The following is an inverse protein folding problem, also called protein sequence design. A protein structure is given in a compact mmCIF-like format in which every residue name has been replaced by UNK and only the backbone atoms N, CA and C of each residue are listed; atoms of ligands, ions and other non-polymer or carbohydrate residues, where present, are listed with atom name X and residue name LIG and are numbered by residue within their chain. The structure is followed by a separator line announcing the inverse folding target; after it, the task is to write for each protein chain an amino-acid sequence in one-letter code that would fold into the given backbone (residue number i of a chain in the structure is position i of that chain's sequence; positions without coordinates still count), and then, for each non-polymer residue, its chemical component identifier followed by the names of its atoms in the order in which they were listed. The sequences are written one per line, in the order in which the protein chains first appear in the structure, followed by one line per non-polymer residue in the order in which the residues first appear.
data_IF_726582261674
#
_entry.id   IF_726582261674
#
_cell.length_a   1.000
_cell.length_b   1.000
_cell.length_c   1.000
_cell.angle_alpha   90.00
_cell.angle_beta   90.00
_cell.angle_gamma   90.00
#
_symmetry.space_group_name_H-M   'P 1'
#
loop_
_entity.id
_entity.type
_entity.pdbx_description
1 polymer ?
#
# COMPACT_ATOMS: atom_id res chain seq x y z
N UNK A 1 28.89 -16.21 -15.72
CA UNK A 1 30.63 -16.09 -15.33
C UNK A 1 30.52 -14.73 -14.52
N UNK A 2 29.28 -14.58 -14.43
CA UNK A 2 29.21 -12.61 -13.35
C UNK A 2 28.72 -13.38 -12.06
N UNK A 3 28.58 -14.79 -11.62
CA UNK A 3 27.85 -15.14 -10.64
C UNK A 3 28.44 -16.18 -9.86
N UNK A 4 28.99 -15.39 -8.42
CA UNK A 4 29.90 -16.58 -7.78
C UNK A 4 29.04 -16.66 -6.73
N UNK A 5 29.38 -18.03 -5.66
CA UNK A 5 28.74 -17.83 -4.55
C UNK A 5 29.31 -18.18 -3.22
N UNK A 6 29.40 -18.04 -1.93
CA UNK A 6 30.20 -17.91 -1.22
C UNK A 6 29.25 -18.41 0.18
N UNK A 7 29.50 -19.61 1.10
CA UNK A 7 28.92 -20.11 2.06
C UNK A 7 29.10 -19.07 3.53
N UNK A 8 27.92 -18.77 4.17
CA UNK A 8 28.21 -17.61 4.92
C UNK A 8 27.38 -18.17 6.27
N UNK A 9 27.41 -17.75 7.75
CA UNK A 9 26.50 -18.18 8.71
C UNK A 9 26.46 -16.68 8.99
N UNK A 10 25.13 -16.38 8.91
CA UNK A 10 24.48 -14.67 8.69
C UNK A 10 24.07 -14.19 10.27
N UNK A 11 24.51 -15.38 11.41
CA UNK A 11 24.67 -15.27 13.03
C UNK A 11 25.65 -14.88 13.55
N UNK A 12 26.47 -15.12 12.54
CA UNK A 12 28.07 -14.68 13.15
C UNK A 12 28.69 -13.80 12.42
N UNK A 13 28.63 -12.35 12.76
CA UNK A 13 29.13 -11.07 11.81
C UNK A 13 30.48 -11.53 11.51
N UNK A 14 31.27 -12.09 12.11
CA UNK A 14 33.07 -12.68 11.84
C UNK A 14 32.69 -13.36 10.19
N UNK A 15 31.73 -14.44 10.58
CA UNK A 15 31.97 -15.16 9.20
C UNK A 15 31.23 -14.03 7.86
N UNK A 16 30.22 -13.08 8.15
CA UNK A 16 29.95 -11.87 6.88
C UNK A 16 31.02 -11.36 6.79
N UNK A 17 32.18 -10.96 7.68
CA UNK A 17 32.88 -9.92 7.30
C UNK A 17 34.19 -10.56 6.89
N UNK A 18 34.16 -12.26 6.86
CA UNK A 18 35.35 -12.70 6.22
C UNK A 18 34.85 -12.72 4.80
N UNK A 19 33.62 -13.09 4.43
CA UNK A 19 33.10 -13.10 3.30
C UNK A 19 33.10 -12.19 2.16
N UNK A 20 32.96 -10.77 2.65
CA UNK A 20 33.13 -9.44 1.96
C UNK A 20 34.24 -8.85 2.02
N UNK A 21 35.26 -9.06 2.98
CA UNK A 21 36.35 -8.10 3.53
C UNK A 21 37.11 -8.39 1.84
N UNK A 22 37.30 -9.16 0.99
CA UNK A 22 37.93 -8.92 0.05
C UNK A 22 37.02 -8.13 -1.21
N UNK A 23 35.91 -8.01 -1.12
CA UNK A 23 35.09 -7.51 -1.94
C UNK A 23 35.24 -5.63 -1.56
N UNK A 24 35.31 -5.49 -0.52
CA UNK A 24 35.08 -3.83 -0.33
C UNK A 24 35.81 -2.58 -1.20
N UNK A 25 36.64 -3.51 -1.94
CA UNK A 25 37.59 -2.60 -2.73
C UNK A 25 36.74 -2.18 -4.24
N UNK A 26 35.44 -2.53 -4.28
CA UNK A 26 34.73 -2.60 -4.95
C UNK A 26 33.35 -1.35 -4.69
N UNK A 27 32.81 -0.79 -5.46
CA UNK A 27 31.43 -0.66 -5.67
C UNK A 27 30.42 -1.76 -5.19
N UNK A 28 29.98 -1.61 -3.68
CA UNK A 28 28.89 -2.41 -3.35
C UNK A 28 27.64 -2.12 -2.62
N UNK A 29 26.51 -3.11 -3.23
CA UNK A 29 24.98 -2.93 -2.76
C UNK A 29 24.95 -3.98 -2.28
N UNK A 30 24.66 -4.42 -0.67
CA UNK A 30 24.47 -4.95 -0.33
C UNK A 30 22.90 -5.55 -0.17
N UNK A 31 22.97 -6.12 -0.77
CA UNK A 31 20.78 -6.98 -0.87
C UNK A 31 20.34 -7.52 0.33
N UNK A 32 19.73 -7.70 1.08
CA UNK A 32 19.48 -8.52 2.31
C UNK A 32 18.13 -9.25 2.02
N UNK A 33 17.78 -10.20 0.99
CA UNK A 33 16.80 -11.02 0.79
C UNK A 33 16.76 -12.45 1.72
N UNK A 34 16.76 -12.01 3.36
CA UNK A 34 16.96 -12.50 4.44
C UNK A 34 15.86 -12.33 5.38
N UNK A 35 15.31 -13.27 6.19
CA UNK A 35 14.23 -12.81 7.27
C UNK A 35 14.94 -11.94 8.19
N UNK A 36 13.87 -11.34 8.70
CA UNK A 36 14.31 -9.73 9.51
C UNK A 36 15.49 -10.05 10.76
N UNK A 37 14.86 -11.26 11.21
CA UNK A 37 15.69 -11.40 12.87
C UNK A 37 17.14 -11.82 12.65
N UNK A 38 17.77 -11.83 11.28
CA UNK A 38 19.31 -12.10 11.08
C UNK A 38 19.75 -10.42 10.14
N UNK A 39 18.75 -9.31 10.57
CA UNK A 39 19.06 -7.98 9.55
C UNK A 39 20.55 -7.42 10.28
N UNK A 40 20.37 -7.53 11.72
CA UNK A 40 21.40 -7.03 13.04
C UNK A 40 22.52 -7.60 12.81
N UNK A 41 22.49 -8.70 12.65
CA UNK A 41 24.29 -10.07 12.93
C UNK A 41 24.83 -9.63 11.57
N UNK A 42 23.98 -9.65 10.60
CA UNK A 42 24.54 -9.48 9.28
C UNK A 42 24.93 -7.99 8.81
N UNK A 43 24.03 -6.77 8.93
CA UNK A 43 24.25 -5.63 8.69
C UNK A 43 26.19 -5.55 9.99
N UNK A 44 26.14 -5.80 11.43
CA UNK A 44 27.31 -5.88 11.62
C UNK A 44 28.38 -6.33 10.95
N UNK A 45 28.03 -7.51 10.47
CA UNK A 45 29.17 -8.12 9.77
C UNK A 45 29.62 -7.98 8.40
N UNK A 46 28.95 -7.17 7.45
CA UNK A 46 28.95 -6.11 6.57
C UNK A 46 29.55 -5.09 6.96
N UNK A 47 29.62 -3.75 8.13
CA UNK A 47 30.48 -3.14 8.24
C UNK A 47 31.61 -3.89 8.96
N UNK A 48 31.63 -4.45 9.42
CA UNK A 48 33.15 -5.14 9.90
C UNK A 48 33.38 -5.81 8.94
N UNK A 49 33.24 -6.12 7.57
CA UNK A 49 33.86 -6.67 6.37
C UNK A 49 34.58 -5.06 5.32
N UNK A 50 33.60 -3.87 6.06
CA UNK A 50 33.83 -2.55 4.99
C UNK A 50 32.99 -2.61 4.20
N UNK A 51 32.06 -3.38 3.65
CA UNK A 51 30.90 -3.03 2.80
C UNK A 51 29.67 -2.37 3.02
N UNK A 52 29.71 -1.81 4.04
CA UNK A 52 29.09 -0.40 4.69
C UNK A 52 29.72 0.66 4.40
N UNK A 53 30.92 0.97 3.96
CA UNK A 53 31.63 1.89 4.24
C UNK A 53 31.16 2.65 2.79
N UNK A 54 31.13 4.27 3.14
CA UNK A 54 30.85 4.84 1.99
C UNK A 54 32.06 4.74 0.94
N UNK A 55 31.09 4.14 -0.31
CA UNK A 55 30.31 4.94 -0.74
C UNK A 55 29.16 3.68 -1.19
N UNK A 56 29.38 2.41 -0.32
CA UNK A 56 28.51 1.27 -0.45
C UNK A 56 27.08 1.45 0.17
N UNK A 57 26.25 0.74 -0.35
CA UNK A 57 24.71 1.07 -0.24
C UNK A 57 24.23 -0.46 0.53
N UNK A 58 23.28 -0.26 1.09
CA UNK A 58 22.59 -1.34 1.78
C UNK A 58 21.08 -1.54 1.40
N UNK A 59 20.38 -2.47 0.99
CA UNK A 59 19.10 -2.53 0.29
C UNK A 59 18.86 -3.68 1.51
N UNK A 60 17.26 -3.54 2.06
CA UNK A 60 16.62 -4.07 2.78
C UNK A 60 15.10 -4.39 2.21
N UNK A 61 14.91 -6.12 2.34
CA UNK A 61 13.29 -6.08 2.28
C UNK A 61 12.59 -6.01 3.25
N UNK A 62 11.21 -5.87 3.42
CA UNK A 62 10.41 -5.96 4.33
C UNK A 62 10.09 -7.35 4.69
N UNK A 63 9.42 -7.64 6.29
CA UNK A 63 9.03 -6.74 6.83
C UNK A 63 10.64 -6.24 8.23
N UNK A 64 10.31 -4.54 8.54
CA UNK A 64 11.47 -3.42 9.37
C UNK A 64 10.11 -3.59 10.24
N UNK A 65 10.89 -5.05 11.18
CA UNK A 65 9.67 -4.93 12.61
C UNK A 65 8.79 -5.83 12.21
N UNK A 66 8.26 -6.03 13.86
CA UNK A 66 7.00 -6.39 13.82
C UNK A 66 5.79 -5.99 14.73
N UNK A 67 6.19 -4.43 15.19
CA UNK A 67 5.88 -3.50 16.00
C UNK A 67 6.73 -2.27 16.06
N UNK A 68 6.31 -0.97 16.96
CA UNK A 68 7.30 0.41 16.82
C UNK A 68 8.40 -0.35 17.39
N UNK A 69 8.81 -1.18 18.51
CA UNK A 69 10.06 -1.33 19.21
C UNK A 69 10.68 -1.52 18.78
N UNK A 70 10.58 -2.78 18.38
CA UNK A 70 11.43 -4.15 17.20
C UNK A 70 11.79 -2.78 15.85
N UNK A 71 11.08 -2.71 15.35
CA UNK A 71 11.20 -1.75 14.38
C UNK A 71 12.48 -0.52 14.59
N UNK A 72 12.06 0.62 15.90
CA UNK A 72 13.47 1.19 16.44
C UNK A 72 14.33 0.52 16.49
N UNK A 73 14.51 -1.00 17.57
CA UNK A 73 15.78 -1.52 17.33
C UNK A 73 16.19 -1.49 16.11
N UNK A 74 16.07 -2.32 15.12
CA UNK A 74 16.43 -2.27 13.46
C UNK A 74 16.96 -1.48 13.33
N UNK A 75 16.23 0.26 13.29
CA UNK A 75 16.86 0.97 12.20
C UNK A 75 17.74 1.67 13.34
N UNK A 76 17.61 1.29 14.59
CA UNK A 76 18.79 2.19 15.44
C UNK A 76 19.82 1.62 15.25
N UNK A 77 20.05 0.22 15.07
CA UNK A 77 21.33 -0.85 15.08
C UNK A 77 21.45 -0.63 13.78
N UNK A 78 20.48 -0.11 12.59
CA UNK A 78 21.11 -0.03 11.70
C UNK A 78 21.79 1.43 10.81
N UNK A 79 20.81 2.65 11.72
CA UNK A 79 21.81 3.45 11.49
C UNK A 79 23.23 3.94 11.73
N UNK A 80 23.70 3.36 13.23
CA UNK A 80 24.92 3.46 13.93
C UNK A 80 25.65 2.53 12.79
N UNK A 81 25.68 2.01 11.69
CA UNK A 81 26.88 1.11 10.88
C UNK A 81 26.84 2.13 9.33
N UNK A 82 25.59 2.39 8.99
CA UNK A 82 25.45 3.23 7.52
C UNK A 82 24.29 4.53 8.06
N UNK A 83 25.19 5.44 6.73
CA UNK A 83 24.23 6.97 6.82
C UNK A 83 22.80 6.57 5.90
N UNK A 84 21.49 7.26 6.38
CA UNK A 84 20.38 6.62 6.07
C UNK A 84 20.35 7.29 4.44
N UNK A 85 21.13 8.17 4.03
CA UNK A 85 21.21 8.37 2.74
C UNK A 85 21.91 7.18 1.82
N UNK A 86 22.61 5.89 2.54
CA UNK A 86 22.95 4.69 1.40
C UNK A 86 22.27 3.62 2.26
N UNK A 87 20.73 3.66 2.73
CA UNK A 87 19.98 3.02 3.01
C UNK A 87 18.87 2.93 2.26
N UNK A 88 18.47 1.68 1.74
CA UNK A 88 17.21 1.64 0.67
C UNK A 88 16.44 0.40 0.96
N UNK A 89 14.77 1.03 1.60
CA UNK A 89 14.13 0.13 2.22
C UNK A 89 12.88 -0.37 1.29
N UNK A 90 12.74 -1.61 0.63
CA UNK A 90 11.96 -2.11 -0.61
C UNK A 90 10.41 -1.90 -0.03
N UNK A 91 10.32 -1.26 -0.79
CA UNK A 91 8.61 -1.53 -1.28
C UNK A 91 8.29 -1.42 -2.54
N UNK A 92 7.94 -2.61 -3.38
CA UNK A 92 7.56 -3.03 -4.52
C UNK A 92 6.68 -2.20 -5.22
N UNK A 93 6.26 -1.84 -4.50
CA UNK A 93 4.69 -0.87 -4.76
C UNK A 93 4.73 0.46 -5.54
N UNK A 94 6.02 0.92 -4.83
CA UNK A 94 6.63 1.92 -4.87
C UNK A 94 7.17 1.79 -6.60
N UNK A 95 7.69 0.60 -7.06
CA UNK A 95 8.24 0.53 -8.29
C UNK A 95 7.32 0.47 -9.36
N UNK A 96 5.89 0.12 -9.51
CA UNK A 96 5.30 0.22 -10.35
C UNK A 96 4.83 1.33 -10.85
N UNK A 97 5.05 1.10 -12.25
CA UNK A 97 4.90 2.63 -13.29
C UNK A 97 3.31 3.76 -12.70
N UNK A 98 2.42 2.32 -12.81
CA UNK A 98 1.04 3.13 -12.47
C UNK A 98 0.97 4.02 -10.90
N UNK A 99 1.69 3.50 -10.11
CA UNK A 99 1.88 4.02 -8.85
C UNK A 99 2.29 5.49 -8.96
N UNK A 100 3.72 5.78 -9.22
CA UNK A 100 4.57 6.67 -10.01
C UNK A 100 3.15 7.35 -10.97
N UNK A 101 2.64 7.23 -11.85
CA UNK A 101 1.68 8.17 -12.58
C UNK A 101 0.95 8.64 -11.42
N UNK A 102 0.59 7.77 -10.43
CA UNK A 102 -0.46 9.28 -9.20
C UNK A 102 0.18 10.68 -9.15
N UNK A 103 1.96 10.71 -8.59
CA UNK A 103 2.49 12.23 -8.49
C UNK A 103 2.14 12.45 -10.03
N UNK A 104 2.46 11.94 -11.18
CA UNK A 104 2.70 12.93 -12.44
C UNK A 104 1.12 13.77 -12.94
N UNK A 105 -0.17 12.47 -12.52
CA UNK A 105 -1.33 13.19 -12.98
C UNK A 105 -1.95 14.02 -11.95
N UNK A 106 -1.78 13.77 -10.57
CA UNK A 106 -1.74 15.09 -8.95
C UNK A 106 -1.29 16.41 -9.47
N UNK A 107 0.48 16.21 -9.56
CA UNK A 107 1.05 17.44 -9.73
C UNK A 107 1.23 18.01 -10.90
N UNK A 108 0.98 17.38 -11.99
CA UNK A 108 1.12 17.98 -13.49
C UNK A 108 -0.13 18.12 -14.17
N UNK A 109 -1.06 17.91 -13.35
CA UNK A 109 -2.65 18.28 -14.23
C UNK A 109 -3.61 19.49 -13.18
N UNK A 110 -3.35 20.81 -13.33
CA UNK A 110 -4.36 22.45 -12.54
C UNK A 110 -6.09 21.56 -12.53
N UNK A 111 -6.53 21.09 -13.35
CA UNK A 111 -7.78 20.42 -13.27
C UNK A 111 -7.94 18.99 -12.24
N UNK A 112 -7.16 18.55 -11.87
CA UNK A 112 -6.94 17.84 -10.94
C UNK A 112 -6.48 18.08 -9.58
N UNK A 113 -5.52 19.06 -9.53
CA UNK A 113 -5.01 19.51 -8.39
C UNK A 113 -6.14 20.77 -7.21
N UNK A 114 -6.72 21.25 -8.56
CA UNK A 114 -8.08 22.45 -8.49
C UNK A 114 -9.18 21.44 -7.29
N UNK A 115 -8.78 19.85 -7.30
CA UNK A 115 -10.00 19.67 -6.55
C UNK A 115 -9.32 18.52 -5.84
N UNK A 116 -8.76 18.54 -5.83
CA UNK A 116 -8.01 17.45 -4.89
C UNK A 116 -7.66 17.67 -3.21
N UNK A 117 -8.64 17.92 -3.00
CA UNK A 117 -9.01 18.58 -1.25
C UNK A 117 -10.83 17.92 -0.70
N UNK A 118 -10.84 18.35 0.71
CA UNK A 118 -11.66 17.60 1.09
C UNK A 118 -12.99 18.74 1.20
N UNK A 119 -12.91 19.70 0.09
CA UNK A 119 -13.84 20.75 -0.43
C UNK A 119 -14.96 20.13 -1.39
N UNK A 120 -14.00 19.16 -2.44
CA UNK A 120 -14.45 18.40 -3.72
C UNK A 120 -14.67 16.81 -3.10
N UNK A 121 -13.37 16.09 -2.54
CA UNK A 121 -13.23 14.97 -2.49
C UNK A 121 -14.50 14.48 -1.23
N UNK A 122 -15.17 13.64 -1.01
CA UNK A 122 -16.47 12.98 0.09
C UNK A 122 -15.53 11.85 0.42
N UNK A 123 -14.82 10.74 -0.22
CA UNK A 123 -14.01 9.72 0.07
C UNK A 123 -12.52 8.91 -0.62
N UNK A 124 -11.89 8.78 -0.15
CA UNK A 124 -10.90 7.80 -1.02
C UNK A 124 -10.81 6.05 -0.50
N UNK A 125 -10.89 5.62 -1.41
CA UNK A 125 -11.32 3.86 -1.05
C UNK A 125 -9.70 2.86 -1.51
N UNK A 126 -8.82 2.49 -0.74
CA UNK A 126 -7.32 1.93 -1.59
C UNK A 126 -7.88 0.14 -1.30
N UNK A 127 -7.83 -0.34 -2.02
CA UNK A 127 -8.21 -1.61 -1.91
C UNK A 127 -7.02 -2.67 -2.59
N UNK A 128 -6.52 -3.14 -2.06
CA UNK A 128 -5.26 -4.78 -2.56
C UNK A 128 -6.09 -5.85 -1.69
N UNK A 129 -6.52 -6.20 -3.00
CA UNK A 129 -7.19 -7.88 -3.11
C UNK A 129 -6.69 -9.00 -3.75
N UNK A 130 -5.92 -10.17 -2.40
CA UNK A 130 -5.65 -11.03 -3.21
C UNK A 130 -6.53 -12.39 -3.22
N UNK A 131 -6.49 -13.19 -4.34
CA UNK A 131 -7.46 -14.12 -4.83
C UNK A 131 -6.46 -15.44 -4.15
N UNK A 132 -5.23 -15.43 -3.84
CA UNK A 132 -4.11 -16.22 -3.46
C UNK A 132 -4.67 -16.24 -1.76
N UNK A 133 -4.12 -17.64 -1.66
CA UNK A 133 -3.77 -17.83 0.44
C UNK A 133 -3.14 -17.92 1.25
N UNK A 134 -2.87 -18.17 2.03
CA UNK A 134 -1.89 -17.72 3.00
C UNK A 134 -0.52 -18.81 2.21
N UNK A 135 -1.38 -20.01 2.28
CA UNK A 135 -0.97 -21.54 1.26
C UNK A 135 0.62 -21.86 1.71
N UNK A 136 0.74 -22.64 2.51
CA UNK A 136 1.84 -23.34 3.28
C UNK A 136 2.69 -22.42 4.11
N UNK A 137 2.23 -21.53 4.75
CA UNK A 137 2.93 -19.81 4.99
C UNK A 137 2.31 -19.84 6.59
N UNK A 138 1.20 -20.87 7.42
CA UNK A 138 -0.04 -20.70 7.74
C UNK A 138 1.08 -19.87 9.31
N UNK A 139 2.22 -20.61 9.91
CA UNK A 139 2.72 -20.35 11.39
C UNK A 139 3.51 -19.04 11.12
N UNK A 140 4.04 -18.43 9.73
CA UNK A 140 5.17 -17.67 9.52
C UNK A 140 3.63 -16.37 9.40
N UNK A 141 2.40 -16.39 8.48
CA UNK A 141 1.51 -15.18 8.43
C UNK A 141 1.15 -14.81 9.76
N UNK A 142 0.81 -15.98 10.52
CA UNK A 142 0.41 -15.68 12.19
C UNK A 142 0.56 -14.86 12.95
N UNK A 143 2.12 -14.17 12.58
CA UNK A 143 2.53 -13.34 13.30
C UNK A 143 2.12 -12.43 12.68
N UNK A 144 2.34 -12.37 11.27
CA UNK A 144 2.38 -10.94 10.54
C UNK A 144 0.38 -10.61 10.69
N UNK A 145 -0.23 -11.30 10.06
CA UNK A 145 -1.89 -10.62 9.73
C UNK A 145 -1.77 -10.28 8.61
N UNK A 146 -2.72 -9.59 7.94
CA UNK A 146 -3.05 -8.46 6.94
C UNK A 146 -2.87 -7.35 7.37
N UNK A 147 -2.53 -7.00 8.42
CA UNK A 147 -2.56 -5.31 9.13
C UNK A 147 -1.36 -5.18 8.68
N UNK A 148 -0.07 -6.03 9.34
CA UNK A 148 1.00 -5.77 9.02
C UNK A 148 1.59 -6.54 7.83
N UNK A 149 1.08 -7.29 7.30
CA UNK A 149 2.04 -7.39 6.22
C UNK A 149 1.42 -6.88 4.45
N UNK A 150 0.28 -6.24 4.44
CA UNK A 150 -0.27 -5.38 3.41
C UNK A 150 -0.65 -4.01 3.75
N UNK A 151 -0.80 -3.95 5.14
CA UNK A 151 -1.66 -2.17 5.50
C UNK A 151 -0.41 -1.51 6.00
N UNK A 152 0.82 -1.94 7.07
CA UNK A 152 1.57 -1.23 7.45
C UNK A 152 2.38 -0.99 6.48
N UNK A 153 2.98 -1.47 5.15
CA UNK A 153 3.60 -1.36 4.17
C UNK A 153 2.85 -0.66 2.99
N UNK A 154 2.21 -1.46 2.07
CA UNK A 154 2.13 -0.90 0.73
C UNK A 154 0.87 -0.26 1.13
N UNK A 155 -0.42 -0.23 1.58
CA UNK A 155 -1.45 0.15 1.45
C UNK A 155 -1.35 1.97 2.10
N UNK A 156 -0.32 2.26 2.89
CA UNK A 156 0.10 3.30 3.67
C UNK A 156 0.84 3.99 2.22
N UNK A 157 1.89 3.57 1.54
CA UNK A 157 2.59 4.12 0.53
C UNK A 157 1.78 4.56 -0.27
N UNK A 158 0.98 3.89 -0.47
CA UNK A 158 -0.59 4.48 -1.81
C UNK A 158 -1.00 5.42 -1.01
N UNK A 159 -1.76 4.92 0.29
CA UNK A 159 -2.16 6.20 1.03
C UNK A 159 -1.58 7.96 1.26
N UNK A 160 -0.29 7.56 1.30
CA UNK A 160 0.53 8.79 1.16
C UNK A 160 0.75 9.15 0.11
N UNK A 161 0.84 8.94 -1.19
CA UNK A 161 0.85 9.32 -2.49
C UNK A 161 -0.21 9.79 -2.98
N UNK A 162 -1.40 9.29 -2.18
CA UNK A 162 -2.70 10.48 -2.85
C UNK A 162 -2.98 11.48 -1.73
N UNK A 163 -2.35 11.91 -0.70
CA UNK A 163 -2.45 12.50 0.50
C UNK A 163 -1.78 13.53 0.27
N UNK A 164 -0.37 13.15 -0.07
CA UNK A 164 0.97 14.30 0.03
C UNK A 164 0.64 15.70 -0.21
N UNK A 165 1.26 16.58 0.44
CA UNK A 165 1.34 17.89 -0.65
C UNK A 165 1.78 17.83 -1.67
N UNK A 166 1.76 19.07 -2.55
CA UNK A 166 2.49 19.06 -3.60
C UNK A 166 4.58 19.25 -2.78
N UNK A 167 4.88 18.20 -3.12
CA UNK A 167 6.76 18.71 -3.28
C UNK A 167 7.21 20.05 -3.60
N UNK A 168 7.62 20.92 -3.06
CA UNK A 168 9.39 22.03 -3.67
C UNK A 168 9.67 21.36 -4.52
N UNK A 169 10.05 20.11 -4.51
CA UNK A 169 10.49 19.82 -6.02
C UNK A 169 10.78 18.27 -5.99
N UNK A 170 10.90 17.04 -7.09
CA UNK A 170 10.89 15.67 -7.23
C UNK A 170 12.29 15.54 -6.45
N UNK A 171 12.73 16.14 -5.77
CA UNK A 171 14.36 15.32 -5.16
C UNK A 171 13.61 14.35 -4.02
N UNK A 172 14.22 13.63 -3.84
CA UNK A 172 13.70 12.12 -2.96
C UNK A 172 13.22 12.51 -1.44
N UNK A 173 13.99 13.30 -1.12
CA UNK A 173 13.89 14.13 0.20
C UNK A 173 12.61 14.98 0.39
N UNK A 174 12.59 15.34 -0.61
CA UNK A 174 10.97 16.79 -0.71
C UNK A 174 9.91 15.83 -0.71
N UNK A 175 9.98 14.34 -1.59
CA UNK A 175 8.80 13.63 -1.74
C UNK A 175 8.58 13.09 -0.43
N UNK A 176 9.65 12.79 0.13
CA UNK A 176 9.73 11.87 1.63
C UNK A 176 9.47 12.53 2.52
N UNK A 177 9.95 13.68 2.35
CA UNK A 177 8.84 14.76 3.98
C UNK A 177 7.43 15.07 3.58
N UNK A 178 6.73 15.14 2.56
CA UNK A 178 5.22 15.02 2.64
C UNK A 178 4.73 14.11 2.47
N UNK A 179 5.54 12.75 2.43
CA UNK A 179 4.81 11.54 2.47
C UNK A 179 4.87 11.64 4.47
N UNK A 180 5.94 11.84 5.24
CA UNK A 180 6.35 11.40 6.43
C UNK A 180 5.20 12.79 7.00
N UNK A 181 4.63 13.72 6.52
CA UNK A 181 3.85 14.76 7.15
C UNK A 181 2.15 14.20 7.06
N UNK A 182 2.23 13.65 6.03
CA UNK A 182 1.01 12.59 6.32
C UNK A 182 0.35 11.59 7.01
N UNK A 183 1.96 10.44 7.15
CA UNK A 183 1.52 9.74 8.53
C UNK A 183 1.71 10.32 9.81
N UNK A 184 2.46 11.56 9.79
CA UNK A 184 2.00 12.15 10.98
C UNK A 184 0.98 12.59 11.34
N UNK A 185 0.49 13.19 10.79
CA UNK A 185 -1.40 13.26 10.69
C UNK A 185 -1.85 12.07 10.79
N UNK A 186 -1.86 10.81 10.80
CA UNK A 186 -2.33 9.83 10.66
C UNK A 186 -3.09 9.84 12.53
N UNK A 187 -4.82 10.18 12.36
CA UNK A 187 -5.61 10.09 13.65
C UNK A 187 -5.48 8.66 14.16
N UNK A 188 -4.95 8.68 15.53
CA UNK A 188 -4.25 7.19 15.87
C UNK A 188 -5.93 6.26 16.41
N UNK A 189 -5.96 5.41 16.28
CA UNK A 189 -7.27 4.33 16.25
C UNK A 189 -7.43 4.15 17.92
N UNK A 190 -8.73 4.39 18.43
CA UNK A 190 -8.77 3.61 19.77
C UNK A 190 -9.95 2.98 20.05
N UNK A 191 -9.49 2.26 21.13
CA UNK A 191 -11.51 1.53 21.52
C UNK A 191 -12.17 1.68 21.32
N UNK A 192 -12.85 2.79 21.30
CA UNK A 192 -14.24 3.38 21.08
C UNK A 192 -14.45 3.29 19.57
N UNK A 193 -13.32 3.33 18.35
CA UNK A 193 -13.78 3.77 17.39
C UNK A 193 -13.56 2.09 16.29
N UNK A 194 -13.03 1.82 17.21
CA UNK A 194 -12.58 0.21 16.46
C UNK A 194 -13.31 -0.79 15.92
N UNK A 195 -15.21 -0.76 16.35
CA UNK A 195 -15.91 -1.29 16.02
C UNK A 195 -16.59 -0.56 14.66
N UNK A 196 -16.58 0.55 14.67
CA UNK A 196 -17.09 1.66 13.53
C UNK A 196 -16.08 1.79 12.44
N UNK A 197 -14.88 1.84 12.83
CA UNK A 197 -13.99 2.53 11.94
C UNK A 197 -13.17 1.14 11.09
N UNK A 198 -13.53 0.16 11.91
CA UNK A 198 -12.50 -1.78 10.76
C UNK A 198 -13.17 -2.75 11.02
N UNK A 199 -13.09 -3.54 10.32
CA UNK A 199 -13.68 -4.92 9.83
C UNK A 199 -12.02 -5.66 10.16
N UNK A 200 -11.94 -6.90 10.85
CA UNK A 200 -10.91 -8.14 11.15
C UNK A 200 -11.64 -9.44 10.57
N UNK A 201 -11.22 -9.69 9.50
CA UNK A 201 -12.06 -11.35 9.06
C UNK A 201 -10.55 -12.12 9.11
N UNK A 202 -11.24 -13.60 8.29
CA UNK A 202 -10.63 -14.68 8.44
C UNK A 202 -11.16 -15.06 7.69
N UNK A 203 -10.97 -15.93 6.18
CA UNK A 203 -11.23 -16.59 5.44
C UNK A 203 -11.33 -18.20 5.85
N UNK A 204 -12.89 -18.89 5.41
CA UNK A 204 -13.23 -20.11 5.64
C UNK A 204 -13.11 -20.47 4.38
N UNK A 205 -13.78 -21.91 4.25
CA UNK A 205 -13.99 -22.61 2.74
C UNK A 205 -14.69 -22.14 2.01
N UNK A 206 -14.36 -22.20 0.82
CA UNK A 206 -15.07 -21.69 -0.36
C UNK A 206 -15.20 -21.78 -1.41
N UNK A 207 -15.10 -20.90 -3.03
CA UNK A 207 -14.97 -21.47 -3.71
C UNK A 207 -14.27 -20.14 -4.83
N UNK A 208 -13.15 -20.05 -5.48
CA UNK A 208 -12.75 -18.88 -6.19
C UNK A 208 -12.61 -19.67 -7.53
N UNK A 209 -13.19 -18.58 -8.74
CA UNK A 209 -13.23 -18.93 -10.30
C UNK A 209 -13.86 -20.45 -10.15
N UNK A 210 -14.89 -21.25 -9.30
CA UNK A 210 -15.32 -22.09 -9.09
C UNK A 210 -14.03 -23.33 -9.26
N UNK A 211 -13.28 -22.99 -8.55
CA UNK A 211 -12.52 -24.06 -7.66
C UNK A 211 -12.56 -24.20 -6.31
N UNK A 212 -12.68 -24.86 -5.98
CA UNK A 212 -12.71 -25.05 -4.25
C UNK A 212 -11.74 -24.44 -3.35
N UNK A 213 -11.52 -23.73 -1.75
CA UNK A 213 -10.58 -23.18 -1.52
C UNK A 213 -10.67 -23.58 -0.27
N UNK A 214 -9.43 -24.15 0.21
CA UNK A 214 -9.76 -23.97 1.96
C UNK A 214 -9.79 -23.13 2.73
N UNK A 215 -10.14 -23.46 3.65
CA UNK A 215 -10.11 -22.60 5.08
C UNK A 215 -8.68 -22.55 5.57
N UNK A 216 -8.53 -21.13 5.98
CA UNK A 216 -7.25 -20.75 6.87
C UNK A 216 -6.97 -21.94 8.45
N UNK A 217 -5.81 -22.31 8.29
CA UNK A 217 -6.10 -22.99 9.26
C UNK A 217 -4.91 -22.36 10.39
N UNK A 218 -4.51 -21.19 11.34
CA UNK A 218 -3.82 -20.73 12.15
C UNK A 218 -3.48 -21.80 13.40
N UNK A 219 -2.27 -21.63 13.49
CA UNK A 219 -1.66 -22.14 14.83
C UNK A 219 -3.24 -22.27 16.53
N UNK A 220 -3.23 -23.07 16.52
CA UNK A 220 -4.18 -22.98 18.18
C UNK A 220 -3.89 -21.83 18.66
N UNK A 221 -4.70 -21.06 19.25
CA UNK A 221 -4.97 -19.53 20.25
C UNK A 221 -4.65 -18.36 19.00
N UNK A 222 -4.47 -19.04 17.63
CA UNK A 222 -4.20 -17.46 17.07
C UNK A 222 -5.62 -16.73 16.61
N UNK A 223 -5.51 -15.42 16.73
CA UNK A 223 -6.28 -14.54 16.67
C UNK A 223 -5.59 -13.63 15.26
N UNK A 224 -5.25 -14.41 14.11
CA UNK A 224 -4.62 -13.48 13.43
C UNK A 224 -5.79 -13.10 12.61
N UNK A 225 -5.71 -12.02 11.57
CA UNK A 225 -6.54 -11.74 10.46
C UNK A 225 -6.10 -12.18 8.88
N UNK A 226 -6.90 -12.72 8.14
CA UNK A 226 -6.99 -12.76 7.11
C UNK A 226 -7.19 -11.37 5.99
N UNK A 227 -8.02 -10.66 6.36
CA UNK A 227 -8.65 -9.89 5.65
C UNK A 227 -8.96 -8.56 6.59
N UNK A 228 -8.73 -6.78 6.90
CA UNK A 228 -8.76 -5.76 6.83
C UNK A 228 -9.54 -5.07 6.56
N UNK A 229 -10.06 -4.57 6.78
CA UNK A 229 -11.03 -2.70 6.45
C UNK A 229 -10.95 -1.87 7.58
N UNK A 230 -10.01 -0.86 7.51
CA UNK A 230 -9.74 0.28 8.01
C UNK A 230 -9.88 1.68 7.74
N UNK A 231 -10.79 2.55 8.31
CA UNK A 231 -10.99 3.76 7.92
C UNK A 231 -9.61 4.62 8.91
N UNK A 232 -8.87 5.18 7.65
CA UNK A 232 -7.86 6.19 8.21
C UNK A 232 -8.44 7.69 8.07
N UNK A 233 -8.13 8.19 9.34
CA UNK A 233 -8.79 9.86 9.33
C UNK A 233 -6.97 10.64 9.07
N UNK A 234 -6.90 11.29 8.10
CA UNK A 234 -6.12 12.28 8.03
C UNK A 234 -6.17 13.41 8.89
N UNK A 235 -5.67 14.30 9.73
CA UNK A 235 -5.77 15.54 10.96
C UNK A 235 -4.91 16.50 10.34
N UNK A 236 -5.37 17.10 9.10
CA UNK A 236 -4.55 18.05 8.53
C UNK A 236 -5.46 18.87 7.47
N UNK A 237 -5.01 20.28 7.03
CA UNK A 237 -5.77 21.21 6.59
C UNK A 237 -7.30 20.54 5.15
N UNK A 238 -6.38 19.96 4.29
CA UNK A 238 -6.18 18.83 3.19
C UNK A 238 -7.93 17.93 2.93
N UNK A 239 -7.46 16.93 4.03
CA UNK A 239 -8.35 15.97 4.41
C UNK A 239 -8.78 15.99 5.35
N UNK A 240 -8.90 17.08 6.76
CA UNK A 240 -10.05 16.83 7.85
C UNK A 240 -11.08 16.51 7.50
N UNK A 241 -12.42 15.87 8.06
CA UNK A 241 -13.69 14.97 7.66
C UNK A 241 -13.40 14.05 6.18
N UNK A 242 -12.71 13.86 5.37
CA UNK A 242 -12.90 12.90 4.39
C UNK A 242 -12.46 11.57 4.93
N UNK A 243 -12.73 10.36 5.23
CA UNK A 243 -12.02 9.00 5.53
C UNK A 243 -11.63 8.30 4.20
N UNK A 244 -10.47 7.53 4.56
CA UNK A 244 -10.17 6.80 3.61
C UNK A 244 -9.96 5.36 4.21
N UNK A 245 -10.73 4.81 3.43
CA UNK A 245 -10.60 3.27 3.50
C UNK A 245 -9.95 2.58 3.03
N UNK A 246 -9.14 1.57 4.11
CA UNK A 246 -7.72 1.02 3.33
C UNK A 246 -8.29 -0.55 3.68
N UNK A 247 -8.51 -1.15 2.58
CA UNK A 247 -9.23 -2.97 2.38
C UNK A 247 -7.67 -3.53 1.76
N UNK A 248 -7.83 -4.70 2.55
CA UNK A 248 -6.95 -6.00 2.15
C UNK A 248 -7.65 -7.08 2.52
N UNK A 249 -6.96 -8.56 1.71
CA UNK A 249 -7.71 -9.58 2.42
C UNK A 249 -7.02 -10.56 1.19
N UNK A 250 -6.96 -11.79 1.37
CA UNK A 250 -6.31 -13.19 1.11
C UNK A 250 -7.80 -13.68 0.96
N UNK A 251 -7.52 -14.44 -0.52
CA UNK A 251 -9.26 -15.09 -0.99
C UNK A 251 -9.99 -14.73 -0.89
N UNK A 252 -9.64 -13.46 -1.40
CA UNK A 252 -11.58 -12.07 -1.99
C UNK A 252 -11.31 -12.68 -3.37
N UNK A 253 -12.13 -12.51 -3.98
CA UNK A 253 -13.10 -12.74 -5.24
C UNK A 253 -12.41 -12.81 -6.50
N UNK A 254 -10.94 -11.57 -6.55
CA UNK A 254 -10.32 -11.64 -7.40
C UNK A 254 -9.12 -11.00 -7.36
N UNK A 255 -8.08 -10.60 -7.93
CA UNK A 255 -7.09 -10.12 -7.66
C UNK A 255 -7.29 -8.62 -8.22
N UNK A 256 -7.04 -8.12 -7.25
CA UNK A 256 -7.64 -6.40 -7.68
C UNK A 256 -6.84 -5.46 -6.95
N UNK A 257 -5.86 -4.49 -7.47
CA UNK A 257 -5.43 -3.28 -6.73
C UNK A 257 -5.74 -2.28 -7.49
N UNK A 258 -6.51 -1.47 -6.54
CA UNK A 258 -7.43 0.12 -6.91
C UNK A 258 -7.12 1.04 -6.23
N UNK A 259 -7.54 2.29 -6.23
CA UNK A 259 -7.45 3.51 -5.60
C UNK A 259 -8.89 4.16 -6.37
N UNK A 260 -9.91 4.60 -5.54
CA UNK A 260 -10.89 5.40 -5.76
C UNK A 260 -11.30 6.42 -5.11
N UNK A 261 -11.12 7.60 -5.90
CA UNK A 261 -11.21 8.96 -5.41
C UNK A 261 -12.53 9.35 -5.98
N UNK A 262 -13.79 9.51 -4.77
CA UNK A 262 -14.54 9.60 -5.28
C UNK A 262 -15.06 11.14 -4.68
N UNK A 263 -15.43 11.84 -5.76
CA UNK A 263 -16.13 13.49 -5.15
C UNK A 263 -17.37 13.68 -4.91
N UNK A 264 -17.72 14.92 -3.91
CA UNK A 264 -19.03 15.18 -3.42
C UNK A 264 -19.56 15.28 -4.89
N UNK A 265 -21.13 15.27 -4.58
CA UNK A 265 -22.15 15.48 -5.41
C UNK A 265 -22.21 16.97 -5.26
N UNK A 266 -22.34 18.07 -7.40
CA UNK A 266 -22.26 18.96 -7.24
C UNK A 266 -23.48 19.71 -6.58
N UNK A 267 -22.79 21.07 -5.67
CA UNK A 267 -24.14 22.07 -4.84
C UNK A 267 -25.36 22.14 -5.32
N UNK A 268 -25.56 22.46 -6.61
CA UNK A 268 -27.15 22.48 -6.83
C UNK A 268 -26.82 21.54 -7.81
N UNK A 269 -28.00 20.71 -7.89
CA UNK A 269 -28.49 19.34 -9.19
C UNK A 269 -29.56 20.10 -9.96
N UNK A 270 -29.53 20.41 -11.70
CA UNK A 270 -30.50 20.46 -12.20
C UNK A 270 -31.65 19.87 -12.90
N UNK A 271 -30.97 18.27 -12.93
CA UNK A 271 -31.69 17.42 -13.71
C UNK A 271 -32.51 16.61 -13.06
N UNK A 272 -33.31 16.33 -13.70
CA UNK A 272 -34.77 15.62 -13.54
C UNK A 272 -34.35 14.12 -13.61
N UNK A 273 -33.18 13.69 -14.58
CA UNK A 273 -32.87 11.92 -14.86
C UNK A 273 -31.51 12.13 -15.32
N UNK A 274 -31.11 11.60 -14.54
CA UNK A 274 -31.42 10.87 -13.36
C UNK A 274 -32.04 12.28 -11.98
N UNK A 275 -32.63 12.06 -11.29
CA UNK A 275 -32.84 12.87 -9.91
C UNK A 275 -30.85 13.26 -9.54
N UNK A 276 -30.91 14.25 -7.96
CA UNK A 276 -29.91 13.86 -7.38
C UNK A 276 -29.44 12.73 -6.34
N UNK A 277 -30.77 12.05 -5.81
CA UNK A 277 -30.22 11.09 -5.23
C UNK A 277 -29.67 9.86 -5.83
N UNK A 278 -30.33 9.59 -7.58
CA UNK A 278 -29.71 8.32 -8.22
C UNK A 278 -28.67 8.87 -9.07
N UNK A 279 -27.93 10.02 -8.55
CA UNK A 279 -26.90 10.93 -10.04
C UNK A 279 -25.57 10.06 -9.35
N UNK A 280 -24.95 9.20 -10.41
CA UNK A 280 -23.48 8.78 -9.70
C UNK A 280 -23.04 10.12 -9.87
N UNK A 281 -22.09 9.56 -8.60
CA UNK A 281 -20.76 10.25 -8.27
C UNK A 281 -19.75 10.44 -9.16
N UNK A 282 -18.87 11.72 -9.20
CA UNK A 282 -17.96 11.61 -10.10
C UNK A 282 -16.73 10.79 -9.27
N UNK A 283 -15.74 9.88 -10.07
CA UNK A 283 -14.85 9.54 -9.30
C UNK A 283 -13.37 9.32 -10.32
N UNK A 284 -12.67 9.06 -9.71
CA UNK A 284 -11.35 9.10 -10.80
C UNK A 284 -10.99 7.89 -9.63
N UNK A 285 -10.74 6.41 -10.44
CA UNK A 285 -10.05 5.36 -10.53
C UNK A 285 -9.32 4.97 -11.13
N UNK A 286 -7.79 4.55 -9.81
CA UNK A 286 -6.58 4.03 -10.67
C UNK A 286 -6.52 2.72 -10.22
N UNK A 287 -6.74 1.92 -11.68
CA UNK A 287 -6.54 0.52 -11.85
C UNK A 287 -4.98 0.07 -11.49
N UNK A 288 -4.57 -0.22 -10.44
CA UNK A 288 -2.85 -0.74 -10.17
C UNK A 288 -2.54 -1.94 -10.85
N UNK A 289 -3.32 -3.23 -10.79
CA UNK A 289 -3.59 -4.41 -11.05
C UNK A 289 -4.79 -5.05 -11.11
N UNK A 290 -5.13 -6.43 -12.04
CA UNK A 290 -4.43 -6.93 -13.20
C UNK A 290 -3.86 -6.22 -14.07
N UNK A 291 -4.71 -5.45 -14.94
CA UNK A 291 -4.24 -4.13 -15.90
C UNK A 291 -4.22 -2.85 -15.25
N UNK A 292 -3.16 -2.29 -15.80
CA UNK A 292 -3.02 -0.98 -14.99
C UNK A 292 -3.95 -0.05 -15.99
N UNK A 293 -5.19 0.48 -15.71
CA UNK A 293 -5.95 1.45 -16.04
C UNK A 293 -6.33 2.74 -15.50
N UNK A 294 -6.82 3.76 -15.96
CA UNK A 294 -6.85 5.25 -15.26
C UNK A 294 -8.05 5.58 -15.88
N UNK A 295 -9.14 5.80 -15.15
CA UNK A 295 -10.85 6.02 -15.16
C UNK A 295 -11.21 7.29 -14.73
N UNK A 296 -11.62 8.26 -15.73
CA UNK A 296 -12.59 9.68 -14.97
C UNK A 296 -13.78 8.98 -15.05
N UNK A 297 -14.85 8.91 -14.67
CA UNK A 297 -16.31 8.76 -14.42
C UNK A 297 -16.93 10.17 -13.95
N UNK A 298 -17.69 10.53 -15.45
CA UNK A 298 -18.55 11.79 -15.26
C UNK A 298 -19.93 11.51 -15.39
N UNK A 299 -20.66 11.86 -15.48
CA UNK A 299 -22.27 12.37 -15.91
C UNK A 299 -22.51 13.29 -17.53
N UNK A 300 -22.77 12.51 -18.36
CA UNK A 300 -22.97 13.29 -19.96
C UNK A 300 -24.29 13.00 -20.45
N UNK A 301 -24.50 14.14 -21.11
CA UNK A 301 -26.01 13.63 -21.90
C UNK A 301 -25.79 12.95 -23.65
N UNK A 302 -26.40 11.77 -23.56
CA UNK A 302 -26.36 11.01 -24.83
C UNK A 302 -27.35 12.10 -25.98
N UNK A 303 -27.34 12.93 -25.87
CA UNK A 303 -27.83 13.87 -26.90
C UNK A 303 -28.37 12.93 -28.00
N UNK A 304 -29.57 11.54 -28.03
CA UNK A 304 -30.31 11.03 -28.93
C UNK A 304 -31.34 11.22 -28.93
N UNK A 305 -31.78 11.39 -30.27
CA UNK A 305 -33.34 11.96 -30.70
C UNK A 305 -34.49 11.30 -30.24
N UNK A 306 -34.60 10.10 -29.32
CA UNK A 306 -35.31 9.41 -28.55
C UNK A 306 -35.50 10.07 -26.75
N UNK A 307 -34.26 10.70 -26.88
CA UNK A 307 -34.05 11.05 -25.45
C UNK A 307 -33.73 12.77 -24.98
N UNK A 308 -34.60 13.30 -24.44
CA UNK A 308 -34.66 14.66 -23.97
C UNK A 308 -33.21 15.49 -24.08
N UNK A 309 -33.04 16.28 -24.73
CA UNK A 309 -32.10 16.87 -24.89
C UNK A 309 -31.14 17.30 -22.79
N UNK A 310 -31.39 16.86 -22.07
CA UNK A 310 -31.24 17.33 -20.87
C UNK A 310 -30.97 15.48 -19.71
N UNK A 311 -30.79 14.52 -20.33
CA UNK A 311 -31.15 13.09 -19.33
C UNK A 311 -29.50 12.76 -19.55
N UNK A 312 -29.07 12.72 -18.56
CA UNK A 312 -27.50 12.31 -18.18
C UNK A 312 -27.49 10.64 -17.67
N UNK A 313 -26.30 10.14 -17.97
CA UNK A 313 -25.77 8.97 -17.47
C UNK A 313 -24.03 9.02 -17.35
N UNK A 314 -23.83 7.81 -17.11
CA UNK A 314 -22.43 7.75 -16.23
C UNK A 314 -22.09 7.48 -17.54
N UNK A 315 -20.38 8.30 -17.87
CA UNK A 315 -19.63 8.42 -18.41
C UNK A 315 -17.92 7.68 -18.00
N UNK A 316 -17.70 6.80 -18.69
CA UNK A 316 -16.13 6.35 -18.04
C UNK A 316 -15.19 7.23 -19.16
N UNK A 317 -14.23 8.18 -18.95
CA UNK A 317 -13.06 7.85 -20.14
C UNK A 317 -11.91 7.37 -19.48
N UNK A 318 -11.29 7.03 -19.99
CA UNK A 318 -10.16 6.07 -19.91
C UNK A 318 -8.92 6.99 -20.49
N UNK A 319 -8.01 6.84 -19.76
CA UNK A 319 -7.08 8.28 -19.28
C UNK A 319 -5.61 7.38 -19.69
N UNK A 320 -5.77 5.93 -19.82
CA UNK A 320 -4.65 5.25 -19.85
C UNK A 320 -3.91 5.10 -21.60
N UNK A 321 -2.64 5.47 -21.77
CA UNK A 321 -1.48 5.20 -22.70
C UNK A 321 -1.48 3.94 -22.69
N UNK A 322 -1.60 3.41 -24.20
CA UNK A 322 -1.23 1.95 -24.64
C UNK A 322 -0.09 1.13 -23.95
N UNK A 323 -0.23 -0.17 -23.68
CA UNK A 323 1.11 -0.73 -23.18
C UNK A 323 1.86 -0.98 -24.77
N UNK A 324 2.87 -0.41 -25.02
CA UNK A 324 4.11 -0.66 -26.04
C UNK A 324 5.32 -0.36 -25.91
N UNK A 325 5.70 0.57 -24.46
CA UNK A 325 6.91 0.24 -24.17
C UNK A 325 7.32 -0.25 -23.04
N UNK A 326 8.57 -0.83 -23.27
CA UNK A 326 9.49 -2.26 -22.51
C UNK A 326 9.29 -1.18 -20.96
N UNK A 327 7.93 -1.84 -20.25
CA UNK A 327 7.92 -1.40 -18.76
C UNK A 327 8.70 -2.34 -17.75
N UNK A 328 10.10 -1.76 -17.22
CA UNK A 328 10.65 -2.40 -16.21
C UNK A 328 9.76 -3.22 -15.58
N UNK A 329 10.13 -4.27 -14.88
CA UNK A 329 9.53 -4.67 -13.78
C UNK A 329 9.96 -4.38 -12.48
N UNK A 330 8.67 -4.08 -11.22
CA UNK A 330 9.05 -3.11 -10.24
C UNK A 330 10.53 -3.29 -9.26
N UNK A 331 10.83 -4.51 -9.49
CA UNK A 331 12.17 -4.91 -8.94
C UNK A 331 13.60 -4.10 -9.62
N UNK A 332 13.69 -4.43 -10.70
CA UNK A 332 14.37 -4.29 -12.09
C UNK A 332 14.74 -2.37 -11.64
N UNK A 333 13.17 -1.72 -11.47
CA UNK A 333 13.48 -0.45 -11.09
C UNK A 333 14.02 0.04 -9.81
N UNK A 334 13.54 -0.61 -9.46
CA UNK A 334 14.67 -0.28 -8.13
C UNK A 334 15.91 -0.69 -7.45
N UNK A 335 16.37 -2.19 -8.10
CA UNK A 335 17.66 -2.12 -8.37
C UNK A 335 18.47 -1.04 -8.83
N UNK A 336 17.98 -0.81 -10.11
CA UNK A 336 18.72 0.44 -10.83
C UNK A 336 18.30 1.57 -10.04
N UNK A 337 18.10 1.96 -9.83
CA UNK A 337 17.71 3.11 -8.58
C UNK A 337 18.77 3.00 -7.40
N UNK A 338 18.96 1.67 -6.63
CA UNK A 338 19.43 1.55 -5.72
C UNK A 338 20.88 1.54 -6.49
N UNK A 339 21.57 1.09 -7.40
CA UNK A 339 23.14 1.17 -8.11
C UNK A 339 23.06 2.50 -8.38
N UNK A 340 22.12 3.10 -8.69
CA UNK A 340 22.56 4.86 -9.30
C UNK A 340 22.27 5.53 -7.96
N UNK A 341 21.94 5.41 -6.52
CA UNK A 341 22.15 5.84 -5.25
C UNK A 341 21.02 6.96 -5.26
N UNK A 342 19.66 6.66 -5.83
CA UNK A 342 18.58 7.39 -5.78
C UNK A 342 17.54 6.74 -4.82
N UNK A 343 17.42 7.55 -3.97
CA UNK A 343 16.12 6.47 -2.51
C UNK A 343 15.14 7.23 -2.75
N UNK A 344 14.35 8.19 -4.28
CA UNK A 344 12.96 8.54 -4.20
C UNK A 344 11.62 7.26 -3.86
N UNK A 345 12.52 6.39 -4.44
CA UNK A 345 10.79 4.81 -4.49
C UNK A 345 11.29 3.80 -3.00
N UNK A 346 12.31 4.97 -2.43
CA UNK A 346 12.32 3.49 -0.72
C UNK A 346 11.85 3.88 0.16
N UNK A 347 11.59 3.75 0.94
CA UNK A 347 10.96 4.22 2.54
C UNK A 347 12.00 4.52 3.56
N UNK A 348 12.18 5.74 4.14
CA UNK A 348 12.91 6.64 4.55
C UNK A 348 12.81 5.67 6.37
N UNK A 349 13.59 6.13 7.50
CA UNK A 349 13.54 5.49 8.71
C UNK A 349 12.47 6.31 9.79
N UNK A 350 12.11 7.14 9.07
CA UNK A 350 10.74 8.06 10.03
C UNK A 350 9.19 7.42 9.45
N UNK A 351 9.20 7.41 8.53
CA UNK A 351 8.09 6.98 7.26
C UNK A 351 8.18 5.94 8.04
N UNK A 352 8.72 4.57 8.66
CA UNK A 352 8.57 3.58 9.21
C UNK A 352 7.75 3.77 10.50
N UNK A 353 9.03 4.66 10.81
CA UNK A 353 8.74 4.82 12.67
C UNK A 353 7.06 5.28 12.58
N UNK A 354 6.82 6.35 11.60
CA UNK A 354 5.22 7.12 12.00
C UNK A 354 4.33 5.87 11.38
N UNK A 355 4.79 4.53 10.20
CA UNK A 355 3.50 4.27 10.07
C UNK A 355 3.33 3.14 11.31
N UNK A 356 4.03 2.42 11.90
CA UNK A 356 4.39 1.37 12.80
C UNK A 356 3.96 1.95 14.20
N UNK A 357 3.93 3.57 14.51
CA UNK A 357 3.10 3.97 15.51
C UNK A 357 1.53 3.86 15.35
N UNK A 358 0.95 3.98 14.10
CA UNK A 358 -0.42 3.99 13.53
C UNK A 358 -0.77 2.58 13.72
N UNK A 359 -0.08 1.95 12.75
CA UNK A 359 -0.69 0.10 13.12
C UNK A 359 -0.60 -0.24 14.20
N UNK A 360 0.37 0.18 15.23
CA UNK A 360 0.34 -0.67 16.83
C UNK A 360 -1.03 0.12 17.36
N UNK A 361 -1.74 1.62 16.84
CA UNK A 361 -2.53 1.92 17.54
C UNK A 361 -4.31 1.55 16.98
N UNK A 362 -3.80 0.76 15.88
CA UNK A 362 -4.94 0.26 15.31
C UNK A 362 -5.42 -1.37 15.79
N UNK A 363 -4.06 -2.11 16.17
CA UNK A 363 -3.79 -3.00 16.68
C UNK A 363 -4.25 -3.46 18.02
N UNK A 364 -3.95 -2.29 19.04
CA UNK A 364 -4.17 -2.60 20.22
C UNK A 364 -5.67 -1.66 20.40
N UNK A 365 -5.98 -0.90 19.88
CA UNK A 365 -7.64 -0.78 19.79
C UNK A 365 -8.46 -1.88 19.58
N UNK A 366 -8.11 -2.88 18.30
CA UNK A 366 -8.63 -4.05 18.22
C UNK A 366 -8.87 -4.71 19.83
N UNK A 367 -7.56 -5.16 20.65
CA UNK A 367 -7.36 -5.70 21.57
C UNK A 367 -8.28 -5.10 22.90
N UNK A 368 -8.12 -4.18 22.73
CA UNK A 368 -8.82 -3.06 23.91
C UNK A 368 -10.30 -3.31 23.77
N UNK A 369 -10.91 -2.97 22.60
CA UNK A 369 -12.02 -3.37 22.43
C UNK A 369 -12.65 -4.77 22.16
N UNK A 370 -11.58 -5.68 22.29
CA UNK A 370 -12.11 -7.54 21.85
C UNK A 370 -12.44 -7.52 20.90
N UNK A 371 -12.21 -6.54 19.38
CA UNK A 371 -13.04 -6.40 18.32
C UNK A 371 -13.17 -8.16 17.79
N UNK A 372 -14.30 -8.89 17.41
CA UNK A 372 -13.99 -9.98 16.66
C UNK A 372 -13.62 -10.00 15.51
N UNK A 373 -13.00 -11.30 15.44
CA UNK A 373 -12.63 -11.68 13.95
C UNK A 373 -14.07 -12.35 13.15
N UNK A 374 -14.25 -11.84 12.22
CA UNK A 374 -15.72 -12.08 11.43
C UNK A 374 -15.11 -13.36 10.07
N UNK A 375 -15.80 -14.69 10.17
CA UNK A 375 -15.76 -15.09 9.29
C UNK A 375 -15.98 -14.15 7.75
N UNK A 376 -15.03 -14.92 6.69
CA UNK A 376 -15.50 -14.65 5.42
C UNK A 376 -15.66 -16.08 4.34
N UNK A 377 -16.24 -16.61 3.26
CA UNK A 377 -16.21 -17.55 2.68
C UNK A 377 -15.44 -17.48 1.71
N UNK A 378 -14.04 -17.97 1.08
CA UNK A 378 -12.71 -17.81 0.04
C UNK A 378 -14.03 -17.39 -1.30
N UNK A 379 -13.51 -16.49 -1.66
CA UNK A 379 -14.17 -15.96 -3.02
C UNK A 379 -15.41 -14.94 -2.76
N UNK A 380 -15.34 -14.81 -1.37
CA UNK A 380 -16.57 -13.58 -1.26
C UNK A 380 -15.29 -11.94 -1.56
N UNK A 381 -15.84 -11.04 -1.07
CA UNK A 381 -15.02 -9.76 -1.03
C UNK A 381 -14.62 -9.16 0.62
N UNK A 382 -14.91 -10.15 1.33
CA UNK A 382 -14.64 -10.28 3.00
C UNK A 382 -15.66 -10.70 3.69
N UNK A 383 -16.04 -10.15 4.76
CA UNK A 383 -17.21 -9.99 5.98
C UNK A 383 -17.98 -9.01 5.10
N UNK A 384 -19.14 -8.90 5.81
CA UNK A 384 -20.58 -7.99 5.26
C UNK A 384 -20.52 -6.87 5.63
N UNK A 385 -20.09 -7.02 6.68
CA UNK A 385 -20.14 -5.53 7.78
C UNK A 385 -18.95 -4.67 6.81
N UNK A 386 -17.85 -5.53 6.30
CA UNK A 386 -16.71 -4.36 5.49
C UNK A 386 -17.36 -3.80 3.91
N UNK A 387 -18.33 -4.18 3.47
CA UNK A 387 -19.07 -3.60 2.25
C UNK A 387 -18.77 -1.95 2.07
N UNK A 388 -19.25 -1.03 3.25
CA UNK A 388 -18.71 0.39 2.72
C UNK A 388 -17.26 0.62 2.47
N UNK A 389 -16.31 -0.14 3.18
CA UNK A 389 -15.21 0.20 2.60
C UNK A 389 -14.47 -0.49 1.81
N UNK A 390 -15.52 -1.32 0.57
CA UNK A 390 -14.83 -1.23 -0.66
C UNK A 390 -14.55 -0.11 -1.64
N UNK A 391 -14.31 -0.43 -2.42
CA UNK A 391 -14.24 0.35 -3.81
C UNK A 391 -15.82 -0.43 -4.17
N UNK A 392 -16.62 0.39 -4.94
CA UNK A 392 -18.02 0.41 -5.62
C UNK A 392 -17.58 -0.62 -6.78
N UNK A 393 -18.32 -1.60 -6.85
CA UNK A 393 -18.37 -2.07 -8.40
C UNK A 393 -17.97 -1.06 -9.06
N UNK A 394 -17.33 -1.69 -10.14
CA UNK A 394 -17.06 -1.10 -11.26
C UNK A 394 -18.35 -1.33 -12.33
N UNK A 395 -18.84 -0.30 -13.64
CA UNK A 395 -20.16 -0.69 -14.27
C UNK A 395 -20.45 -1.68 -15.03
N UNK A 396 -18.71 -2.10 -15.35
CA UNK A 396 -18.27 -3.10 -16.07
C UNK A 396 -18.33 -4.26 -15.48
N UNK A 397 -18.78 -4.47 -14.06
CA UNK A 397 -18.66 -5.44 -13.68
C UNK A 397 -20.32 -5.91 -13.34
N UNK A 398 -20.90 -4.79 -12.82
CA UNK A 398 -22.18 -4.87 -12.88
C UNK A 398 -23.28 -5.22 -14.00
N UNK A 399 -22.50 -5.21 -15.42
CA UNK A 399 -23.06 -5.25 -16.42
C UNK A 399 -23.32 -6.80 -17.00
N UNK A 400 -22.03 -7.42 -15.71
CA UNK A 400 -21.94 -9.03 -16.38
C UNK A 400 -22.27 -10.08 -15.24
N UNK A 401 -23.12 -9.41 -14.20
CA UNK A 401 -23.99 -10.03 -12.87
C UNK A 401 -24.76 -10.24 -13.53
#
# INVERSE_FOLDING_TARGET
QRVDYRSVDLRNAESVADAVRELASRQIVSYLAIPPGLYISTCQGLALGGALAAPHRLMLEKPIGHDSDSARDILQSIGALIDEDRVFRLDHYLGKAAVQNLIALRFGNTLLEAVWNRTYIESVQILIAESEGVDGRDAYYARSGALRDMVQSHILQLLCLVAMEPPASLEADRIRDEKVKVLRALRPMTAEHAAHDSVRGRYTAGSINGQPAQAYHPPEGSDVETFVAVTAHIDNWRWAGVPFHLCTGKRLAERSTRIVVTLKPVTHWLFERPDRQNAVPNRLTFQLQPQENIELGLMSSLAGPEWGAIELQPLELELSVPTGLHRRIAYERLFVDAFNGNPALFVRDDEVKAAWSWIDSVSDAWKDAALPLQPYPAGSWGPESATHFLPPATDAQANNA
#
